data_IF_193325737127
#
_entry.id   IF_193325737127
#
_cell.length_a   1.000
_cell.length_b   1.000
_cell.length_c   1.000
_cell.angle_alpha   90.00
_cell.angle_beta   90.00
_cell.angle_gamma   90.00
#
_symmetry.space_group_name_H-M   'P 1'
#
loop_
_entity.id
_entity.type
_entity.pdbx_description
1 polymer ?
#
# COMPACT_ATOMS: atom_id res chain seq x y z
N UNK A 1 -10.64 -19.00 -16.80
CA UNK A 1 -11.79 -18.68 -15.36
C UNK A 1 -12.91 -18.83 -15.56
N UNK A 2 -14.19 -19.18 -14.79
CA UNK A 2 -15.74 -19.37 -14.91
C UNK A 2 -16.08 -17.80 -15.13
N UNK A 3 -17.47 -18.04 -16.20
CA UNK A 3 -17.69 -16.28 -16.69
C UNK A 3 -17.99 -15.52 -15.77
N UNK A 4 -18.85 -15.75 -14.45
CA UNK A 4 -18.71 -14.87 -13.52
C UNK A 4 -17.54 -14.47 -12.69
N UNK A 5 -16.26 -14.77 -12.76
CA UNK A 5 -14.94 -14.52 -12.04
C UNK A 5 -14.35 -13.16 -12.83
N UNK A 6 -14.82 -13.40 -14.35
CA UNK A 6 -14.40 -12.89 -15.52
C UNK A 6 -14.89 -11.47 -15.31
N UNK A 7 -16.22 -11.34 -15.49
CA UNK A 7 -17.27 -10.41 -15.09
C UNK A 7 -16.76 -9.66 -13.64
N UNK A 8 -16.41 -10.18 -12.98
CA UNK A 8 -16.00 -9.35 -11.58
C UNK A 8 -14.82 -8.79 -11.71
N UNK A 9 -14.01 -9.42 -12.52
CA UNK A 9 -12.31 -8.80 -12.50
C UNK A 9 -13.05 -7.84 -13.61
N UNK A 10 -13.28 -8.01 -14.52
CA UNK A 10 -13.31 -7.05 -15.56
C UNK A 10 -14.24 -5.70 -15.07
N UNK A 11 -15.38 -5.97 -14.28
CA UNK A 11 -16.16 -4.78 -13.64
C UNK A 11 -14.58 -4.01 -12.69
N UNK A 12 -14.05 -4.56 -12.14
CA UNK A 12 -12.94 -3.79 -11.18
C UNK A 12 -12.06 -3.48 -12.07
N UNK A 13 -11.69 -3.83 -12.92
CA UNK A 13 -10.58 -3.04 -13.92
C UNK A 13 -11.32 -1.61 -14.30
N UNK A 14 -12.72 -1.63 -14.90
CA UNK A 14 -13.30 -0.56 -15.08
C UNK A 14 -13.09 0.73 -13.92
N UNK A 15 -13.89 0.29 -12.80
CA UNK A 15 -14.42 1.07 -11.63
C UNK A 15 -12.65 1.76 -11.51
N UNK A 16 -11.72 0.59 -11.40
CA UNK A 16 -10.04 1.57 -11.40
C UNK A 16 -9.73 2.42 -12.39
N UNK A 17 -9.84 2.19 -13.91
CA UNK A 17 -9.38 2.70 -14.43
C UNK A 17 -10.22 4.75 -13.88
N UNK A 18 -11.32 4.41 -13.96
CA UNK A 18 -12.51 5.51 -13.22
C UNK A 18 -11.96 6.52 -12.48
N UNK A 19 -11.51 5.66 -11.85
CA UNK A 19 -10.82 6.26 -9.80
C UNK A 19 -9.62 6.84 -10.21
N UNK A 20 -9.01 6.58 -11.12
CA UNK A 20 -7.64 6.53 -11.50
C UNK A 20 -7.29 8.20 -12.65
N UNK A 21 -8.73 7.82 -13.51
CA UNK A 21 -8.66 9.27 -14.49
C UNK A 21 -9.15 10.35 -13.67
N UNK A 22 -10.49 10.36 -12.64
CA UNK A 22 -10.64 11.30 -11.57
C UNK A 22 -9.61 12.07 -10.72
N UNK A 23 -8.77 11.13 -10.40
CA UNK A 23 -7.92 11.28 -8.94
C UNK A 23 -6.77 11.76 -10.51
N UNK A 24 -5.99 11.81 -11.40
CA UNK A 24 -5.08 12.60 -12.29
C UNK A 24 -5.95 13.51 -12.17
N UNK A 25 -6.93 14.16 -12.94
CA UNK A 25 -7.70 15.51 -12.98
C UNK A 25 -7.55 16.05 -12.01
N UNK A 26 -7.76 15.48 -10.48
CA UNK A 26 -7.87 16.40 -9.16
C UNK A 26 -6.33 16.67 -9.16
N UNK A 27 -5.09 16.12 -9.59
CA UNK A 27 -4.31 15.68 -9.37
C UNK A 27 -3.31 17.33 -10.36
N UNK A 28 -3.52 17.23 -11.36
CA UNK A 28 -3.60 18.23 -11.95
C UNK A 28 -4.07 19.41 -12.11
N UNK A 29 -4.74 19.48 -11.02
CA UNK A 29 -5.70 20.71 -10.73
C UNK A 29 -4.90 21.23 -9.74
N UNK A 30 -4.04 20.28 -8.71
CA UNK A 30 -3.35 20.79 -7.16
C UNK A 30 -2.17 21.51 -7.68
N UNK A 31 -1.76 21.64 -9.37
CA UNK A 31 -0.43 22.25 -9.56
C UNK A 31 1.20 22.42 -9.10
N UNK A 32 1.21 21.18 -8.21
CA UNK A 32 2.18 21.13 -7.91
C UNK A 32 3.23 19.89 -8.55
N UNK A 33 4.50 20.22 -8.71
CA UNK A 33 5.17 19.11 -9.71
C UNK A 33 5.87 18.04 -8.68
N UNK A 34 5.48 18.38 -7.28
CA UNK A 34 6.10 17.01 -5.84
C UNK A 34 4.38 16.35 -6.24
N UNK A 35 3.24 17.14 -6.64
CA UNK A 35 2.25 16.55 -6.33
C UNK A 35 2.33 15.32 -7.91
N UNK A 36 2.43 15.98 -8.92
CA UNK A 36 2.21 14.71 -10.05
C UNK A 36 2.93 13.35 -9.44
N UNK A 37 4.05 13.24 -9.32
CA UNK A 37 4.87 12.23 -8.50
C UNK A 37 4.52 11.59 -7.91
N UNK A 38 3.91 12.40 -6.68
CA UNK A 38 2.95 11.23 -5.54
C UNK A 38 1.51 10.86 -5.97
N UNK A 39 1.32 11.69 -6.92
CA UNK A 39 0.17 11.24 -7.66
C UNK A 39 -0.10 10.02 -8.62
N UNK A 40 0.87 9.62 -9.64
CA UNK A 40 1.93 8.25 -9.55
C UNK A 40 1.78 7.42 -8.60
N UNK A 41 2.51 7.31 -8.09
CA UNK A 41 3.21 6.44 -6.62
C UNK A 41 2.06 6.33 -6.05
N UNK A 42 0.68 7.08 -5.67
CA UNK A 42 -0.91 6.59 -4.92
C UNK A 42 -1.20 5.47 -5.99
N UNK A 43 -1.55 5.99 -7.62
CA UNK A 43 -1.88 5.33 -8.19
C UNK A 43 -1.55 3.99 -8.14
N UNK A 44 -0.27 4.06 -8.17
CA UNK A 44 0.34 2.67 -8.81
C UNK A 44 0.09 2.05 -7.61
N UNK A 45 0.17 2.56 -6.51
CA UNK A 45 -0.16 1.75 -5.13
C UNK A 45 -1.81 1.19 -5.12
N UNK A 46 -2.51 2.09 -5.57
CA UNK A 46 -3.83 1.76 -5.55
C UNK A 46 -4.20 0.47 -6.18
N UNK A 47 -3.88 0.76 -7.69
CA UNK A 47 -3.71 -1.01 -8.61
C UNK A 47 -3.23 -1.71 -7.72
N UNK A 48 -1.91 -2.18 -7.36
CA UNK A 48 -1.47 -3.23 -6.34
C UNK A 48 -2.31 -3.26 -5.67
N UNK A 49 -2.93 -2.43 -5.00
CA UNK A 49 -3.88 -2.86 -3.36
C UNK A 49 -5.24 -3.31 -4.11
N UNK A 50 -6.06 -2.95 -5.06
CA UNK A 50 -7.11 -3.52 -5.66
C UNK A 50 -6.89 -5.04 -6.38
N UNK A 51 -5.85 -5.59 -6.84
CA UNK A 51 -5.24 -7.10 -7.23
C UNK A 51 -4.63 -7.45 -6.30
N UNK A 52 -3.97 -7.27 -5.15
CA UNK A 52 -3.49 -8.00 -3.96
C UNK A 52 -4.24 -9.07 -3.98
N UNK A 53 -5.83 -8.79 -3.36
CA UNK A 53 -6.47 -10.31 -3.16
C UNK A 53 -6.55 -11.44 -4.03
N UNK A 54 -6.23 -11.11 -5.13
CA UNK A 54 -6.79 -11.80 -6.78
C UNK A 54 -5.61 -12.96 -6.53
N UNK A 55 -4.35 -11.99 -6.00
CA UNK A 55 -3.08 -13.27 -5.63
C UNK A 55 -3.51 -14.06 -5.01
N UNK A 56 -3.82 -13.17 -3.55
CA UNK A 56 -4.23 -14.71 -2.58
C UNK A 56 -5.39 -15.68 -2.86
N UNK A 57 -6.66 -15.37 -3.28
CA UNK A 57 -7.42 -16.25 -4.13
C UNK A 57 -6.96 -17.10 -4.75
N UNK A 58 -5.99 -16.59 -6.04
CA UNK A 58 -5.13 -17.93 -6.46
C UNK A 58 -3.94 -18.78 -5.67
N UNK A 59 -3.41 -18.03 -4.50
CA UNK A 59 -2.40 -19.17 -4.24
C UNK A 59 -3.08 -19.87 -2.95
N UNK A 60 -4.38 -19.61 -2.62
CA UNK A 60 -5.26 -20.74 -1.48
C UNK A 60 -6.54 -21.39 -2.49
N UNK A 61 -6.39 -21.10 -3.51
CA UNK A 61 -7.29 -21.87 -4.66
C UNK A 61 -8.57 -21.71 -4.52
N UNK A 62 -8.82 -20.45 -3.92
CA UNK A 62 -10.50 -20.47 -3.75
C UNK A 62 -11.05 -19.97 -4.61
N UNK A 63 -12.67 -20.12 -4.10
CA UNK A 63 -13.76 -19.93 -5.74
C UNK A 63 -13.68 -18.19 -5.56
N UNK A 64 -13.17 -17.85 -6.86
CA UNK A 64 -13.47 -16.49 -6.99
C UNK A 64 -15.17 -15.77 -6.78
N UNK A 65 -15.37 -14.92 -5.56
CA UNK A 65 -16.21 -14.42 -5.33
C UNK A 65 -16.76 -13.42 -4.43
N UNK A 66 -17.33 -12.23 -4.68
CA UNK A 66 -16.98 -11.13 -3.84
C UNK A 66 -16.74 -11.54 -2.50
N UNK A 67 -17.61 -12.41 -1.56
CA UNK A 67 -17.03 -12.75 -0.54
C UNK A 67 -15.61 -12.63 -0.03
N UNK A 68 -14.86 -14.01 -1.19
CA UNK A 68 -13.55 -14.10 -0.84
C UNK A 68 -12.77 -12.88 -1.23
N UNK A 69 -13.27 -12.31 -2.19
CA UNK A 69 -12.65 -11.06 -2.68
C UNK A 69 -12.32 -10.09 -1.21
N UNK A 70 -13.62 -9.29 -0.81
CA UNK A 70 -13.61 -9.22 0.27
C UNK A 70 -12.79 -9.66 2.00
N UNK A 71 -12.85 -10.70 1.68
CA UNK A 71 -12.39 -11.70 2.92
C UNK A 71 -10.50 -11.39 2.88
N UNK A 72 -10.00 -11.45 1.81
CA UNK A 72 -8.52 -11.81 1.40
C UNK A 72 -8.05 -10.18 0.83
N UNK A 73 -9.18 -9.08 0.76
CA UNK A 73 -8.62 -7.78 0.97
C UNK A 73 -8.23 -7.48 2.25
N UNK A 74 -9.55 -8.10 3.50
CA UNK A 74 -9.24 -7.40 5.09
C UNK A 74 -7.56 -8.78 5.84
N UNK A 75 -7.30 -9.74 4.74
CA UNK A 75 -5.88 -10.38 5.05
C UNK A 75 -5.09 -9.19 4.26
N UNK A 76 -4.73 -8.46 2.98
CA UNK A 76 -4.44 -7.90 2.43
C UNK A 76 -3.71 -6.54 3.36
N UNK A 77 -5.56 -5.97 4.11
CA UNK A 77 -5.22 -4.94 5.12
C UNK A 77 -4.51 -5.15 6.36
N UNK A 78 -4.44 -6.58 6.92
CA UNK A 78 -3.68 -6.86 8.47
C UNK A 78 -2.50 -6.75 7.80
N UNK A 79 -2.21 -7.67 6.36
CA UNK A 79 -0.38 -7.76 6.43
C UNK A 79 -0.08 -6.57 6.32
N UNK A 80 -0.43 -5.15 5.84
CA UNK A 80 0.35 -3.84 5.32
C UNK A 80 -0.02 -3.33 6.71
N UNK A 81 -1.26 -2.93 7.61
CA UNK A 81 -0.51 -2.79 9.02
C UNK A 81 0.62 -3.27 9.58
N UNK A 82 0.62 -4.71 9.65
CA UNK A 82 1.75 -5.61 10.38
C UNK A 82 3.15 -4.54 9.71
N UNK A 83 3.01 -4.56 8.52
CA UNK A 83 4.52 -4.19 7.63
C UNK A 83 4.64 -2.66 8.00
N UNK A 84 3.75 -1.94 8.76
CA UNK A 84 4.05 -0.28 8.96
C UNK A 84 4.50 -0.45 9.98
N UNK A 85 3.79 -1.16 11.09
CA UNK A 85 4.04 -1.56 12.75
C UNK A 85 5.81 -1.53 12.35
N UNK A 86 5.91 -2.98 12.07
CA UNK A 86 7.78 -2.97 11.91
C UNK A 86 8.46 -1.74 11.00
N UNK A 87 7.73 -1.20 10.40
CA UNK A 87 8.79 -0.02 9.75
C UNK A 87 8.77 1.05 11.12
N UNK A 88 7.86 1.59 11.55
CA UNK A 88 7.64 2.39 13.19
C UNK A 88 9.20 1.97 13.74
N UNK A 89 8.45 0.44 14.41
CA UNK A 89 9.86 -0.16 14.94
C UNK A 89 11.03 0.25 14.71
N UNK A 90 11.43 -0.21 13.50
CA UNK A 90 12.60 -0.02 12.72
C UNK A 90 13.15 1.53 12.93
N UNK A 91 12.74 2.37 12.53
CA UNK A 91 12.45 3.66 12.61
C UNK A 91 12.80 3.92 13.70
N UNK A 92 12.13 4.00 15.05
CA UNK A 92 12.30 4.11 16.38
C UNK A 92 13.80 3.79 17.08
N UNK A 93 13.59 2.41 16.27
CA UNK A 93 15.42 1.94 17.11
C UNK A 93 16.36 2.55 16.32
N UNK A 94 16.36 3.15 15.43
CA UNK A 94 17.29 3.85 14.24
C UNK A 94 17.58 4.95 14.56
N UNK A 95 16.48 5.80 15.32
CA UNK A 95 16.83 7.16 15.78
C UNK A 95 16.99 7.20 17.36
N UNK A 96 16.82 6.11 17.93
CA UNK A 96 17.22 5.85 19.32
C UNK A 96 18.43 5.42 19.47
N UNK A 97 18.59 4.49 18.63
CA UNK A 97 20.72 4.34 18.13
C UNK A 97 21.67 5.63 17.83
N UNK A 98 20.89 6.30 17.12
CA UNK A 98 21.71 7.54 16.18
C UNK A 98 21.55 8.10 17.56
N UNK A 99 20.56 8.90 18.10
CA UNK A 99 20.16 9.70 19.92
C UNK A 99 21.59 9.21 20.98
N UNK A 100 20.90 7.82 20.96
CA UNK A 100 22.13 7.19 21.75
C UNK A 100 23.47 7.48 21.72
N UNK A 101 24.18 7.09 20.70
CA UNK A 101 25.41 7.21 19.98
C UNK A 101 25.90 8.83 20.18
N UNK A 102 25.03 9.52 19.47
CA UNK A 102 25.52 10.92 19.65
C UNK A 102 25.44 11.83 20.92
N UNK A 103 24.97 11.18 21.87
CA UNK A 103 25.20 11.12 23.31
C UNK A 103 26.10 10.77 24.63
N UNK A 104 26.69 9.49 23.89
CA UNK A 104 27.15 8.38 24.51
C UNK A 104 29.13 9.69 24.59
N UNK A 105 29.01 9.52 22.71
CA UNK A 105 30.59 10.25 22.52
C UNK A 105 31.10 11.89 22.98
N UNK A 106 29.80 12.22 23.63
CA UNK A 106 29.94 13.54 24.55
C UNK A 106 30.05 13.43 26.07
N UNK A 107 30.06 12.17 26.74
CA UNK A 107 30.51 11.86 28.23
C UNK A 107 31.84 11.21 27.64
N UNK A 108 32.61 10.88 27.07
CA UNK A 108 34.13 10.09 26.46
C UNK A 108 34.97 11.14 26.10
N UNK A 109 34.57 12.48 25.86
CA UNK A 109 35.59 13.38 25.99
C UNK A 109 35.38 14.40 26.63
N UNK A 110 34.84 14.27 28.02
CA UNK A 110 34.90 15.02 29.29
C UNK A 110 35.54 14.05 30.67
N UNK A 111 36.20 13.03 29.98
CA UNK A 111 36.67 12.49 31.38
C UNK A 111 38.41 12.17 31.25
#
# INVERSE_FOLDING_TARGET
>A
MKKKSLFLFMFLVILTVIVLVLFYRFAQWYEQIMGTIFSYIVMISFILFIFAPFRFIKDKKASISSFNYFKYMGVTLLALGKTIINICKQAILTVGYVVTRLFTNDQSQHK
#
